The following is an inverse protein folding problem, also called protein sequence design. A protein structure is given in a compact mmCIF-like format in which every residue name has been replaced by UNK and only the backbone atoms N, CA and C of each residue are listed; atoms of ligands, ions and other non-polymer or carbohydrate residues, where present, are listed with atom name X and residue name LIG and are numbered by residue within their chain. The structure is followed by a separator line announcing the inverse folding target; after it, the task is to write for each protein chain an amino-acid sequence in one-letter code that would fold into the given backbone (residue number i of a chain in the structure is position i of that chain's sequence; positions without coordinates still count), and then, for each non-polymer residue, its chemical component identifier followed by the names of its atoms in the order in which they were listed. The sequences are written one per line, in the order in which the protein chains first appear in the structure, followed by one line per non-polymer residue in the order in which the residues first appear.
data_IF_628728638771
#
_entry.id   IF_628728638771
#
_cell.length_a   1.000
_cell.length_b   1.000
_cell.length_c   1.000
_cell.angle_alpha   90.00
_cell.angle_beta   90.00
_cell.angle_gamma   90.00
#
_symmetry.space_group_name_H-M   'P 1'
#
loop_
_entity.id
_entity.type
_entity.pdbx_description
1 polymer ?
#
# COMPACT_ATOMS: atom_id res chain seq x y z
N UNK A 1 0.76 1.61 -30.13
CA UNK A 1 0.27 1.10 -29.26
C UNK A 1 1.70 1.17 -27.97
N UNK A 2 1.51 1.80 -26.78
CA UNK A 2 2.50 1.80 -25.88
C UNK A 2 2.28 0.40 -24.99
N UNK A 3 3.89 0.16 -25.19
CA UNK A 3 4.67 -0.97 -24.69
C UNK A 3 3.91 -1.00 -23.14
N UNK A 4 2.97 -2.44 -22.90
CA UNK A 4 3.09 -2.30 -21.66
C UNK A 4 4.11 -2.23 -20.53
N UNK A 5 4.25 -1.42 -19.60
CA UNK A 5 5.31 -0.97 -18.38
C UNK A 5 4.65 -1.27 -17.11
N UNK A 6 5.49 -1.94 -16.38
CA UNK A 6 5.27 -2.13 -14.98
C UNK A 6 5.38 -0.85 -14.21
N UNK A 7 4.93 -0.17 -13.17
CA UNK A 7 5.18 1.03 -12.21
C UNK A 7 6.60 0.81 -11.61
N UNK A 8 7.38 1.87 -11.38
CA UNK A 8 8.48 1.97 -11.09
C UNK A 8 9.04 1.72 -9.77
N UNK A 9 9.97 0.71 -9.62
CA UNK A 9 10.18 -0.11 -8.46
C UNK A 9 9.41 -1.33 -8.01
N UNK A 10 8.93 -1.32 -9.23
CA UNK A 10 8.28 -3.23 -8.97
C UNK A 10 8.89 -3.82 -10.19
N UNK A 11 8.60 -5.52 -10.05
CA UNK A 11 9.41 -6.37 -10.92
C UNK A 11 8.34 -7.27 -10.78
N UNK A 12 8.55 -8.37 -11.67
CA UNK A 12 7.84 -9.69 -12.22
C UNK A 12 8.60 -10.78 -11.42
N UNK A 13 7.67 -11.94 -11.37
CA UNK A 13 8.95 -13.07 -10.70
C UNK A 13 8.46 -14.35 -11.65
N UNK A 14 8.89 -14.54 -12.81
CA UNK A 14 9.61 -15.87 -13.68
C UNK A 14 9.53 -16.67 -12.63
N UNK A 15 9.27 -18.37 -13.54
CA UNK A 15 8.62 -19.43 -12.51
C UNK A 15 9.98 -20.10 -12.07
N UNK A 16 11.85 -19.53 -12.11
CA UNK A 16 12.97 -19.76 -11.46
C UNK A 16 12.91 -19.35 -10.29
N UNK A 17 12.30 -17.98 -9.98
CA UNK A 17 11.96 -17.20 -8.79
C UNK A 17 11.05 -17.33 -7.85
N UNK A 18 9.77 -17.95 -9.19
CA UNK A 18 8.99 -18.23 -7.95
C UNK A 18 9.33 -19.81 -7.19
N UNK A 19 9.59 -20.71 -7.86
CA UNK A 19 10.08 -21.65 -7.15
C UNK A 19 10.81 -21.78 -6.08
N UNK A 20 11.79 -21.00 -6.04
CA UNK A 20 13.23 -20.72 -5.21
C UNK A 20 12.34 -20.43 -3.76
N UNK A 21 11.03 -18.81 -4.10
CA UNK A 21 10.59 -18.45 -2.87
C UNK A 21 9.20 -19.14 -2.61
N UNK A 22 8.92 -20.31 -2.92
CA UNK A 22 7.88 -20.97 -2.53
C UNK A 22 8.43 -21.87 -1.76
N UNK A 23 9.69 -22.74 -1.75
CA UNK A 23 10.46 -23.18 -0.98
C UNK A 23 11.14 -22.45 0.10
N UNK A 24 10.99 -21.59 0.14
CA UNK A 24 11.82 -20.33 1.15
C UNK A 24 10.62 -20.53 2.26
N UNK A 25 9.77 -20.19 1.64
CA UNK A 25 8.20 -19.42 2.49
C UNK A 25 7.52 -21.06 3.09
N UNK A 26 7.65 -22.27 2.38
CA UNK A 26 7.40 -23.51 2.67
C UNK A 26 8.42 -24.00 4.05
N UNK A 27 9.46 -23.97 4.10
CA UNK A 27 10.28 -23.54 4.97
C UNK A 27 10.04 -22.70 6.32
N UNK A 28 9.91 -21.68 6.25
CA UNK A 28 9.28 -20.80 7.56
C UNK A 28 7.98 -21.63 7.78
N UNK A 29 7.12 -21.34 7.08
CA UNK A 29 6.20 -21.53 7.59
C UNK A 29 5.82 -23.36 8.06
N UNK A 30 6.55 -24.44 8.07
CA UNK A 30 6.58 -25.60 8.90
C UNK A 30 7.28 -25.11 10.33
N UNK A 31 8.33 -24.51 10.43
CA UNK A 31 8.89 -24.17 11.64
C UNK A 31 7.86 -23.37 12.02
N UNK A 32 7.31 -22.61 11.86
CA UNK A 32 5.92 -21.55 12.60
C UNK A 32 4.93 -22.34 13.13
N UNK A 33 5.03 -23.06 12.24
CA UNK A 33 3.71 -24.08 13.01
C UNK A 33 3.99 -25.43 13.81
N UNK A 34 5.04 -25.73 13.80
CA UNK A 34 5.45 -26.83 15.00
C UNK A 34 5.97 -26.18 16.07
N UNK A 35 5.87 -24.52 16.51
CA UNK A 35 5.72 -24.13 17.44
C UNK A 35 3.95 -23.34 17.62
N UNK A 36 3.08 -23.60 17.06
CA UNK A 36 1.60 -23.88 17.36
C UNK A 36 1.65 -22.50 16.86
N UNK A 37 2.23 -21.57 15.85
CA UNK A 37 1.66 -20.51 15.29
C UNK A 37 1.12 -20.63 14.24
N UNK A 38 -0.26 -19.86 13.96
CA UNK A 38 -1.13 -19.99 12.98
C UNK A 38 -0.92 -19.14 12.22
N UNK A 39 -1.17 -19.01 10.95
CA UNK A 39 -1.27 -17.85 10.06
C UNK A 39 -2.70 -17.13 9.63
N UNK A 40 -2.34 -15.74 9.90
CA UNK A 40 -3.28 -14.51 9.41
C UNK A 40 -2.98 -13.48 8.43
N UNK A 41 -3.84 -13.81 7.31
CA UNK A 41 -3.60 -13.05 6.66
C UNK A 41 -4.27 -11.52 6.47
N UNK A 42 -3.89 -9.89 6.53
CA UNK A 42 -4.61 -8.69 6.38
C UNK A 42 -4.68 -8.15 5.00
N UNK A 43 -5.65 -7.47 4.99
CA UNK A 43 -5.57 -6.48 3.54
C UNK A 43 -3.81 -6.32 3.68
N UNK A 44 -3.94 -6.08 2.01
CA UNK A 44 -2.75 -5.25 1.81
C UNK A 44 -2.72 -3.70 1.34
N UNK A 45 -4.30 -2.86 2.02
CA UNK A 45 -3.62 -1.66 2.51
C UNK A 45 -4.47 -1.48 3.54
N UNK A 46 -5.08 -0.73 4.46
CA UNK A 46 -5.03 -0.43 6.03
C UNK A 46 -5.70 0.96 5.52
N UNK A 47 -6.72 1.45 6.32
CA UNK A 47 -7.03 3.18 6.20
C UNK A 47 -5.82 3.85 7.18
N UNK A 48 -5.62 5.00 5.99
CA UNK A 48 -4.60 5.79 6.76
C UNK A 48 -4.57 6.08 7.60
N UNK A 49 -5.44 6.34 8.89
CA UNK A 49 -5.72 6.75 10.02
C UNK A 49 -5.08 5.19 10.93
N UNK A 50 -5.22 4.51 10.60
CA UNK A 50 -4.27 3.22 11.05
C UNK A 50 -2.87 3.26 10.72
N UNK A 51 -2.50 4.02 9.97
CA UNK A 51 -1.09 3.85 9.48
C UNK A 51 -0.08 4.92 9.88
N UNK A 52 -1.09 6.11 9.70
CA UNK A 52 -0.35 7.75 10.12
C UNK A 52 0.52 7.63 11.31
N UNK A 53 1.09 8.67 11.97
CA UNK A 53 1.61 8.81 12.99
C UNK A 53 2.64 7.75 14.02
N UNK A 54 2.96 6.43 13.26
CA UNK A 54 3.03 5.08 14.12
C UNK A 54 4.71 5.63 13.46
N UNK A 55 5.03 6.07 12.20
CA UNK A 55 6.43 5.88 11.38
C UNK A 55 6.88 7.25 11.35
N UNK A 56 6.43 8.32 11.86
CA UNK A 56 7.36 9.59 12.25
C UNK A 56 6.81 10.48 10.87
N UNK A 57 7.09 11.62 10.70
CA UNK A 57 6.72 12.60 9.65
C UNK A 57 7.32 12.21 8.37
N UNK A 58 8.47 11.46 8.62
CA UNK A 58 9.17 11.29 7.13
C UNK A 58 8.25 9.70 6.51
N UNK A 59 7.71 9.12 7.25
CA UNK A 59 7.37 8.10 6.87
C UNK A 59 6.22 8.08 6.48
N UNK A 60 5.02 9.08 6.88
CA UNK A 60 3.91 9.49 6.00
C UNK A 60 4.00 10.08 5.31
N UNK A 61 5.36 10.27 4.80
CA UNK A 61 5.04 11.17 3.36
C UNK A 61 5.58 10.09 2.18
N UNK A 62 5.97 8.59 2.75
CA UNK A 62 6.29 7.75 1.84
C UNK A 62 5.36 6.73 1.37
N UNK A 63 3.97 6.74 2.10
CA UNK A 63 2.64 5.79 2.05
C UNK A 63 2.46 6.11 0.78
N UNK A 64 1.85 5.20 -0.12
CA UNK A 64 0.82 5.11 -1.08
C UNK A 64 -0.48 4.97 -0.71
N UNK A 65 -1.10 6.52 -1.01
CA UNK A 65 -2.60 6.70 -0.58
C UNK A 65 -3.36 6.13 -1.59
N UNK A 66 -4.52 5.67 -1.22
CA UNK A 66 -5.58 5.38 -2.04
C UNK A 66 -6.65 6.08 -2.57
N UNK A 67 -6.66 6.92 -3.18
CA UNK A 67 -8.06 7.44 -4.04
C UNK A 67 -9.28 7.51 -3.94
N UNK A 68 -10.11 7.93 -3.14
CA UNK A 68 -11.66 7.95 -3.16
C UNK A 68 -12.15 7.39 -5.17
N UNK A 69 -13.14 6.14 -4.50
CA UNK A 69 -14.19 6.55 -5.95
C UNK A 69 -14.71 7.32 -6.41
N UNK A 70 -15.22 7.38 -8.08
CA UNK A 70 -15.58 8.32 -8.43
C UNK A 70 -15.12 9.65 -8.54
N UNK A 71 -15.87 10.60 -8.64
CA UNK A 71 -15.31 11.97 -8.30
C UNK A 71 -14.67 12.29 -6.76
N UNK A 72 -13.41 12.17 -6.59
CA UNK A 72 -13.15 12.35 -5.08
C UNK A 72 -13.00 13.74 -4.82
N UNK A 73 -12.88 14.93 -6.17
CA UNK A 73 -12.81 15.87 -5.74
C UNK A 73 -14.44 16.83 -5.02
N UNK A 74 -15.43 15.85 -5.64
CA UNK A 74 -16.88 16.67 -5.60
C UNK A 74 -16.80 17.40 -4.59
N UNK A 75 -16.32 16.62 -3.10
CA UNK A 75 -16.72 17.12 -1.96
C UNK A 75 -15.74 18.17 -1.28
N UNK A 76 -14.51 18.67 -2.11
CA UNK A 76 -13.57 19.18 -1.77
C UNK A 76 -14.00 20.63 -1.59
N UNK A 77 -14.02 21.61 -1.10
CA UNK A 77 -14.51 23.16 -1.18
C UNK A 77 -13.24 23.94 -1.88
N UNK A 78 -13.61 24.84 -2.92
CA UNK A 78 -12.53 25.48 -3.59
C UNK A 78 -11.74 25.87 -2.96
N UNK A 79 -11.93 26.74 -1.37
CA UNK A 79 -10.74 27.33 -0.68
C UNK A 79 -9.91 26.47 -0.36
N UNK A 80 -9.89 24.90 0.15
CA UNK A 80 -9.14 24.34 0.36
C UNK A 80 -8.27 23.93 -1.40
N UNK A 81 -8.69 23.64 -2.20
CA UNK A 81 -8.56 23.75 -3.52
C UNK A 81 -7.34 24.66 -3.78
N UNK A 82 -7.83 25.36 -4.03
CA UNK A 82 -7.20 27.30 -3.68
C UNK A 82 -5.55 27.17 -3.03
N UNK A 83 -5.51 26.68 -1.86
CA UNK A 83 -4.47 26.93 -0.94
C UNK A 83 -3.26 25.59 -1.60
N UNK A 84 -3.75 24.80 -2.15
CA UNK A 84 -2.71 23.47 -3.24
C UNK A 84 -1.92 22.90 -1.99
N UNK A 85 -2.37 22.67 -0.81
CA UNK A 85 -1.84 22.49 0.36
C UNK A 85 -2.43 20.56 0.34
N UNK A 86 -1.25 19.90 0.06
CA UNK A 86 -1.50 18.55 -0.07
C UNK A 86 -2.00 17.78 1.12
N UNK A 87 -1.60 18.50 2.21
CA UNK A 87 -1.89 18.00 4.28
C UNK A 87 -3.14 18.14 4.02
N UNK A 88 -3.84 19.17 3.80
CA UNK A 88 -5.14 19.85 4.21
C UNK A 88 -5.97 19.07 3.32
N UNK A 89 -5.60 18.54 2.10
CA UNK A 89 -6.56 17.82 0.73
C UNK A 89 -6.62 16.44 0.75
N UNK A 90 -5.11 15.54 1.43
CA UNK A 90 -5.58 14.33 1.55
C UNK A 90 -6.40 13.46 2.28
N UNK A 91 -6.68 13.74 3.53
CA UNK A 91 -7.61 13.28 4.06
C UNK A 91 -9.04 13.59 3.80
N UNK A 92 -9.51 14.26 2.51
CA UNK A 92 -10.57 14.29 2.05
C UNK A 92 -10.73 13.58 0.58
N UNK A 93 -9.71 13.11 0.09
CA UNK A 93 -9.90 12.89 -1.30
C UNK A 93 -9.17 11.31 -1.34
N UNK A 94 -8.75 10.88 0.08
CA UNK A 94 -8.14 9.62 -0.16
C UNK A 94 -8.26 8.94 1.12
N UNK A 95 -8.33 7.60 1.55
CA UNK A 95 -9.30 6.47 2.32
C UNK A 95 -7.83 5.92 2.95
#
# INVERSE_FOLDING_TARGET
MSKPSIPKGTRDFGPKAMVRRQWMFDTLRRVFKAHGFLPIQTPSFENLSTLTGKYGEEGDQLIFKILNNGDYLAKVGEDVLSSRESKSLTPLISK
#
